data_IF_323615851925
#
_entry.id   IF_323615851925
#
_cell.length_a   1.000
_cell.length_b   1.000
_cell.length_c   1.000
_cell.angle_alpha   90.00
_cell.angle_beta   90.00
_cell.angle_gamma   90.00
#
_symmetry.space_group_name_H-M   'P 1'
#
loop_
_entity.id
_entity.type
_entity.pdbx_description
1 polymer ?
#
# COMPACT_ATOMS: atom_id res chain seq x y z
N UNK A 1 0.96 -12.25 -18.27
CA UNK A 1 1.49 -12.70 -17.12
C UNK A 1 0.97 -12.34 -15.14
N UNK A 2 0.74 -11.30 -15.73
CA UNK A 2 -0.35 -10.56 -14.51
C UNK A 2 -1.68 -11.00 -14.28
N UNK A 3 -2.17 -11.33 -15.28
CA UNK A 3 -3.37 -12.18 -15.04
C UNK A 3 -3.85 -13.89 -14.62
N UNK A 4 -2.37 -14.61 -14.57
CA UNK A 4 -2.48 -15.68 -14.44
C UNK A 4 -2.02 -15.42 -12.53
N UNK A 5 -1.72 -14.58 -12.28
CA UNK A 5 -1.89 -14.90 -10.65
C UNK A 5 -3.21 -13.95 -9.62
N UNK A 6 -3.72 -13.25 -10.31
CA UNK A 6 -5.14 -12.94 -10.10
C UNK A 6 -6.15 -14.66 -10.09
N UNK A 7 -5.56 -14.96 -10.75
CA UNK A 7 -6.04 -16.35 -11.27
C UNK A 7 -6.50 -17.84 -10.23
N UNK A 8 -5.16 -17.59 -9.21
CA UNK A 8 -4.90 -17.94 -7.86
C UNK A 8 -5.83 -17.03 -6.69
N UNK A 9 -7.00 -17.60 -6.34
CA UNK A 9 -8.11 -17.33 -5.42
C UNK A 9 -7.77 -16.55 -3.80
N UNK A 10 -6.19 -17.46 -3.76
CA UNK A 10 -5.46 -16.67 -2.59
C UNK A 10 -4.94 -15.13 -2.43
N UNK A 11 -4.17 -15.09 -3.91
CA UNK A 11 -3.86 -13.97 -4.15
C UNK A 11 -4.10 -12.35 -4.48
N UNK A 12 -5.76 -12.87 -5.64
CA UNK A 12 -6.50 -11.89 -5.46
C UNK A 12 -6.75 -10.76 -5.02
N UNK A 13 -7.47 -10.71 -3.43
CA UNK A 13 -7.62 -9.98 -3.02
C UNK A 13 -6.01 -9.07 -2.01
N UNK A 14 -5.46 -9.65 -2.16
CA UNK A 14 -3.82 -9.28 -1.49
C UNK A 14 -3.34 -8.03 -2.28
N UNK A 15 -3.41 -8.56 -3.74
CA UNK A 15 -3.15 -7.31 -4.79
C UNK A 15 -4.43 -6.37 -4.97
N UNK A 16 -5.81 -6.42 -5.09
CA UNK A 16 -6.42 -5.79 -4.93
C UNK A 16 -6.85 -4.73 -3.51
N UNK A 17 -5.77 -5.13 -2.58
CA UNK A 17 -5.51 -4.23 -1.42
C UNK A 17 -4.37 -3.78 -1.19
N UNK A 18 -3.25 -4.17 -2.04
CA UNK A 18 -1.93 -3.35 -2.80
C UNK A 18 -2.28 -2.31 -3.43
N UNK A 19 -3.14 -2.23 -4.35
CA UNK A 19 -3.58 -1.34 -5.51
C UNK A 19 -3.99 -0.38 -4.83
N UNK A 20 -5.09 -0.65 -3.87
CA UNK A 20 -6.09 0.45 -3.66
C UNK A 20 -5.41 1.04 -2.60
N UNK A 21 -4.21 0.87 -1.84
CA UNK A 21 -2.95 1.44 -0.94
C UNK A 21 -2.64 2.25 -1.83
N UNK A 22 -1.75 2.01 -2.96
CA UNK A 22 -0.93 2.27 -3.36
C UNK A 22 -1.93 3.74 -4.82
N UNK A 23 -2.71 3.35 -5.14
CA UNK A 23 -3.36 4.14 -5.83
C UNK A 23 -3.72 5.26 -4.91
N UNK A 24 -4.80 5.35 -3.79
CA UNK A 24 -4.81 6.71 -3.27
C UNK A 24 -3.82 6.95 -2.06
N UNK A 25 -2.47 6.83 -1.69
CA UNK A 25 -1.60 7.61 -1.08
C UNK A 25 -0.05 7.85 -2.21
N UNK A 26 0.48 6.63 -3.07
CA UNK A 26 0.98 7.01 -4.00
C UNK A 26 0.45 8.53 -4.56
N UNK A 27 -0.99 8.92 -5.10
CA UNK A 27 -1.39 10.05 -5.98
C UNK A 27 -1.19 11.40 -5.15
N UNK A 28 -1.60 10.89 -3.49
CA UNK A 28 -1.57 12.40 -2.63
C UNK A 28 -0.02 12.81 -2.57
N UNK A 29 0.92 11.76 -2.67
CA UNK A 29 2.59 11.76 -2.55
C UNK A 29 2.59 12.17 -4.02
N UNK A 30 2.17 12.06 -4.98
CA UNK A 30 2.73 12.16 -6.40
C UNK A 30 2.73 13.76 -6.02
N UNK A 31 1.13 14.49 -6.35
CA UNK A 31 0.69 15.71 -5.69
C UNK A 31 2.04 16.67 -4.96
N UNK A 32 2.19 16.29 -3.91
CA UNK A 32 2.80 16.55 -3.15
C UNK A 32 4.41 17.13 -3.54
N UNK A 33 5.00 16.13 -4.06
CA UNK A 33 6.38 16.06 -4.61
C UNK A 33 6.14 16.80 -6.05
N UNK A 34 5.47 16.96 -6.56
CA UNK A 34 5.37 17.79 -8.14
C UNK A 34 5.43 19.29 -7.79
N UNK A 35 4.36 19.93 -6.46
CA UNK A 35 5.02 20.99 -6.24
C UNK A 35 6.15 21.50 -5.66
N UNK A 36 6.64 20.98 -5.34
CA UNK A 36 8.62 21.33 -5.09
C UNK A 36 9.55 20.81 -6.35
N UNK A 37 8.71 19.92 -7.30
CA UNK A 37 9.71 20.01 -8.35
C UNK A 37 9.43 20.89 -8.94
N UNK A 38 8.51 21.06 -9.72
CA UNK A 38 8.24 22.94 -10.02
C UNK A 38 9.66 23.57 -9.42
N UNK A 39 9.08 24.20 -8.18
CA UNK A 39 9.63 25.28 -7.54
C UNK A 39 10.95 25.07 -7.45
N UNK A 40 11.58 23.65 -6.97
CA UNK A 40 13.08 23.31 -7.39
C UNK A 40 13.50 23.91 -9.12
N UNK A 41 12.64 23.42 -9.90
CA UNK A 41 13.23 23.23 -11.56
C UNK A 41 12.86 24.92 -11.43
N UNK A 42 12.41 25.77 -10.79
CA UNK A 42 12.24 26.80 -11.34
C UNK A 42 13.57 27.63 -10.87
N UNK A 43 14.00 27.30 -9.77
CA UNK A 43 14.77 28.15 -9.49
C UNK A 43 16.14 27.68 -9.90
N UNK A 44 15.82 25.75 -10.44
CA UNK A 44 17.49 25.95 -10.92
C UNK A 44 17.14 26.52 -12.49
N UNK A 45 16.48 26.42 -13.16
CA UNK A 45 16.59 27.18 -14.37
C UNK A 45 16.74 29.04 -14.33
N UNK A 46 16.48 29.25 -13.36
CA UNK A 46 16.75 30.72 -13.31
C UNK A 46 18.16 30.47 -13.11
N UNK A 47 19.34 29.83 -12.42
CA UNK A 47 20.75 29.84 -11.77
C UNK A 47 21.29 29.47 -12.73
N UNK A 48 21.01 28.33 -13.54
CA UNK A 48 21.35 28.07 -14.72
C UNK A 48 21.27 28.51 -15.81
N UNK A 49 20.51 29.70 -15.83
CA UNK A 49 20.47 30.61 -16.91
C UNK A 49 20.02 29.87 -18.31
N UNK A 50 18.83 29.15 -18.25
CA UNK A 50 18.24 28.73 -19.49
C UNK A 50 17.45 29.15 -19.86
N UNK A 51 17.02 28.86 -21.18
CA UNK A 51 16.52 29.74 -22.24
C UNK A 51 15.21 29.02 -22.86
N UNK A 52 14.13 29.58 -22.81
CA UNK A 52 12.49 29.11 -23.59
C UNK A 52 12.19 27.96 -22.48
N UNK A 53 11.27 27.43 -23.47
CA UNK A 53 10.40 26.20 -22.95
C UNK A 53 11.21 24.94 -22.47
N UNK A 54 12.18 24.29 -23.59
CA UNK A 54 13.16 23.52 -23.62
C UNK A 54 14.11 23.28 -22.40
N UNK A 55 14.54 25.07 -21.90
CA UNK A 55 15.23 24.74 -20.88
C UNK A 55 14.41 24.52 -19.69
N UNK A 56 12.88 25.41 -19.28
CA UNK A 56 12.22 24.71 -18.36
C UNK A 56 11.82 23.00 -18.39
N UNK A 57 11.90 22.52 -19.47
CA UNK A 57 12.06 20.80 -19.17
C UNK A 57 13.28 20.23 -18.74
N UNK A 58 14.32 20.55 -19.68
CA UNK A 58 15.64 19.78 -19.01
C UNK A 58 15.65 20.66 -17.46
N UNK A 59 15.55 21.34 -17.07
CA UNK A 59 15.69 21.69 -15.46
C UNK A 59 14.80 20.52 -15.14
N UNK A 60 13.92 20.84 -15.34
CA UNK A 60 11.93 19.21 -14.77
C UNK A 60 12.78 18.15 -15.11
N UNK A 61 13.38 17.94 -15.96
CA UNK A 61 13.84 16.28 -16.30
C UNK A 61 15.08 16.38 -15.28
N UNK A 62 16.02 17.22 -15.27
CA UNK A 62 17.00 17.02 -13.79
C UNK A 62 16.83 16.90 -12.86
N UNK A 63 15.69 17.43 -12.42
CA UNK A 63 15.18 17.45 -10.66
C UNK A 63 14.41 15.81 -10.36
N UNK A 64 14.08 15.48 -11.64
CA UNK A 64 12.85 14.10 -11.62
C UNK A 64 14.33 13.06 -11.64
N UNK A 65 14.90 12.84 -12.79
CA UNK A 65 16.20 12.07 -12.62
C UNK A 65 17.28 12.15 -11.56
N UNK A 66 17.59 13.81 -11.02
CA UNK A 66 17.96 13.94 -9.62
C UNK A 66 17.48 13.02 -8.32
N UNK A 67 15.95 13.06 -8.25
CA UNK A 67 15.28 12.22 -7.49
C UNK A 67 15.41 10.93 -7.50
N UNK A 68 16.30 9.98 -8.35
CA UNK A 68 17.02 8.74 -8.92
C UNK A 68 18.09 9.02 -7.85
N UNK A 69 18.77 9.99 -7.97
CA UNK A 69 20.17 9.52 -7.78
C UNK A 69 21.06 9.96 -8.91
N UNK A 70 20.73 10.48 -10.08
CA UNK A 70 21.08 10.43 -11.26
C UNK A 70 21.30 12.21 -11.71
N UNK A 71 22.46 12.79 -11.08
CA UNK A 71 22.95 13.84 -11.29
C UNK A 71 24.01 14.15 -12.11
N UNK A 72 23.63 15.01 -13.40
CA UNK A 72 25.00 15.36 -13.84
C UNK A 72 25.44 16.87 -13.36
N UNK A 73 26.56 16.65 -11.88
CA UNK A 73 27.30 17.81 -11.29
C UNK A 73 27.91 18.44 -12.59
N UNK A 74 28.35 18.12 -13.62
CA UNK A 74 29.34 18.97 -14.12
C UNK A 74 28.40 20.34 -14.64
N UNK A 75 27.16 19.99 -14.52
CA UNK A 75 26.20 21.16 -15.64
C UNK A 75 26.27 22.14 -14.39
N UNK A 76 26.06 21.59 -13.32
CA UNK A 76 26.01 22.49 -11.77
C UNK A 76 27.38 23.39 -11.41
N UNK A 77 28.92 22.77 -11.92
CA UNK A 77 30.02 23.27 -11.62
C UNK A 77 30.05 24.17 -12.98
N UNK A 78 30.03 24.34 -13.98
CA UNK A 78 29.99 25.22 -15.04
C UNK A 78 29.13 26.46 -14.81
N UNK A 79 28.35 26.53 -14.13
CA UNK A 79 27.41 27.43 -13.37
C UNK A 79 28.11 28.93 -13.21
N UNK A 80 27.13 30.47 -13.94
CA UNK A 80 27.74 31.65 -13.36
C UNK A 80 28.26 31.43 -11.60
N UNK A 81 27.50 31.00 -11.10
CA UNK A 81 26.88 31.14 -9.63
C UNK A 81 27.32 29.58 -9.02
N UNK A 82 28.21 28.81 -9.44
CA UNK A 82 28.72 27.80 -9.33
C UNK A 82 28.34 27.23 -6.91
N UNK A 83 28.51 28.71 -6.53
CA UNK A 83 28.40 27.90 -4.86
C UNK A 83 27.36 27.81 -4.69
N UNK A 84 26.44 29.26 -5.14
CA UNK A 84 24.75 29.01 -5.24
C UNK A 84 24.26 27.31 -5.25
N UNK A 85 24.49 27.22 -6.63
CA UNK A 85 23.93 26.11 -7.32
C UNK A 85 24.44 25.09 -6.65
N UNK A 86 25.60 24.61 -6.26
CA UNK A 86 25.73 23.58 -5.36
C UNK A 86 25.25 23.71 -4.11
N UNK A 87 24.88 24.84 -2.68
CA UNK A 87 24.19 24.75 -1.98
C UNK A 87 22.57 24.08 -2.50
N UNK A 88 21.87 24.80 -3.17
CA UNK A 88 20.61 24.69 -3.59
C UNK A 88 20.51 22.97 -3.93
N UNK A 89 21.67 22.24 -4.56
CA UNK A 89 21.17 21.04 -5.19
C UNK A 89 21.36 20.24 -3.22
N UNK A 90 22.60 20.94 -2.63
CA UNK A 90 22.46 19.70 -1.25
C UNK A 90 21.15 19.69 -0.51
N UNK A 91 20.41 21.38 -0.25
CA UNK A 91 19.47 21.56 0.50
C UNK A 91 18.16 20.43 -0.50
N UNK A 92 18.23 20.82 -1.81
CA UNK A 92 17.59 20.12 -2.58
C UNK A 92 17.12 18.27 -1.94
N UNK A 93 18.36 17.82 -2.48
CA UNK A 93 18.42 16.25 -2.08
C UNK A 93 18.17 16.32 -0.20
N UNK A 94 18.24 16.78 0.52
CA UNK A 94 17.84 16.72 2.10
C UNK A 94 16.84 16.99 2.22
N UNK A 95 15.58 17.94 1.62
CA UNK A 95 14.06 17.98 1.40
C UNK A 95 13.88 17.24 0.72
N UNK A 96 14.02 16.55 -0.45
CA UNK A 96 13.32 15.35 -1.35
C UNK A 96 13.50 14.34 -0.32
N UNK A 97 14.96 13.60 -0.08
CA UNK A 97 15.32 12.59 1.05
C UNK A 97 14.38 12.79 1.83
N UNK A 98 13.82 13.75 2.82
CA UNK A 98 13.28 13.73 3.81
C UNK A 98 11.71 13.63 3.64
N UNK A 99 11.28 14.31 2.17
CA UNK A 99 10.40 14.69 2.00
C UNK A 99 9.81 13.07 1.05
N UNK A 100 10.63 12.15 0.17
CA UNK A 100 10.20 10.70 0.36
C UNK A 100 10.02 9.63 1.80
N UNK A 101 10.92 10.39 2.84
CA UNK A 101 11.00 9.33 3.83
C UNK A 101 9.92 9.30 4.62
N UNK A 102 9.60 10.67 5.03
CA UNK A 102 8.35 11.23 6.09
C UNK A 102 7.25 10.87 5.18
N UNK A 103 7.12 11.04 3.76
CA UNK A 103 5.96 11.00 3.41
C UNK A 103 5.11 9.47 3.25
N UNK A 104 6.79 8.57 2.95
CA UNK A 104 6.23 7.28 2.48
C UNK A 104 5.77 6.21 3.69
N UNK A 105 6.96 6.79 4.85
CA UNK A 105 6.48 5.93 5.91
C UNK A 105 4.96 6.74 6.80
N UNK A 106 5.05 7.89 6.30
CA UNK A 106 3.64 8.45 7.25
C UNK A 106 2.05 7.90 6.97
N UNK A 107 2.45 7.65 5.59
CA UNK A 107 0.62 6.89 4.47
C UNK A 107 0.60 5.54 4.80
N UNK A 108 1.86 4.96 4.78
CA UNK A 108 2.27 3.43 4.56
C UNK A 108 1.46 3.21 6.06
N UNK A 109 1.93 3.54 7.31
CA UNK A 109 1.35 3.43 8.69
C UNK A 109 0.35 3.44 8.81
N UNK A 110 -0.75 4.94 8.34
CA UNK A 110 -2.23 4.89 8.55
C UNK A 110 -2.85 3.92 7.64
N UNK A 111 -2.54 3.85 6.38
CA UNK A 111 -2.81 3.07 5.27
C UNK A 111 -3.29 1.87 5.98
N UNK A 112 -1.80 1.10 6.24
CA UNK A 112 -1.70 0.05 6.61
C UNK A 112 -1.69 -0.85 7.49
N UNK A 113 -2.12 0.26 8.89
CA UNK A 113 -3.29 -0.39 9.89
C UNK A 113 -5.11 0.12 9.38
N UNK A 114 -5.36 0.57 8.85
CA UNK A 114 -6.73 0.82 8.66
C UNK A 114 -7.30 -0.23 7.44
N UNK A 115 -6.07 -1.06 6.53
CA UNK A 115 -5.90 -1.73 5.51
C UNK A 115 -6.24 -3.05 5.94
N UNK A 116 -5.00 -3.49 7.01
CA UNK A 116 -4.77 -4.38 7.91
C UNK A 116 -5.80 -5.57 8.28
N UNK A 117 -6.67 -3.92 9.05
CA UNK A 117 -7.49 -4.17 9.68
C UNK A 117 -9.52 -5.27 8.68
N UNK A 118 -9.19 -4.54 7.82
CA UNK A 118 -10.14 -4.46 6.36
C UNK A 118 -9.75 -5.78 5.67
N UNK A 119 -8.27 -6.22 6.05
CA UNK A 119 -7.99 -7.01 4.91
C UNK A 119 -7.74 -8.35 5.78
N UNK A 120 -8.17 -8.38 7.05
CA UNK A 120 -9.11 -9.70 7.65
C UNK A 120 -10.21 -10.11 7.24
N UNK A 121 -11.27 -8.61 7.50
CA UNK A 121 -12.63 -8.86 7.09
C UNK A 121 -12.60 -9.32 5.35
N UNK A 122 -12.06 -8.92 4.82
CA UNK A 122 -11.94 -9.24 3.40
C UNK A 122 -11.38 -10.67 3.54
N UNK A 123 -10.61 -11.16 4.04
CA UNK A 123 -10.04 -12.43 3.73
C UNK A 123 -11.02 -13.51 4.29
N UNK A 124 -11.45 -13.09 5.64
CA UNK A 124 -12.71 -13.89 5.86
C UNK A 124 -14.39 -14.24 5.38
N UNK A 125 -14.01 -12.97 4.25
CA UNK A 125 -15.28 -13.04 3.20
C UNK A 125 -14.93 -14.04 1.95
N UNK A 126 -13.40 -13.62 1.79
CA UNK A 126 -13.56 -14.54 0.86
C UNK A 126 -13.11 -15.98 0.76
N UNK A 127 -12.80 -16.39 2.38
CA UNK A 127 -13.05 -17.68 2.46
C UNK A 127 -14.06 -18.27 2.35
N UNK A 128 -15.40 -17.67 3.03
CA UNK A 128 -17.07 -18.17 2.97
C UNK A 128 -17.13 -18.12 1.07
N UNK A 129 -16.64 -16.75 0.23
CA UNK A 129 -16.79 -16.88 -1.21
C UNK A 129 -16.58 -18.52 -1.76
N UNK A 130 -15.06 -18.76 -0.93
CA UNK A 130 -14.84 -20.28 -1.57
C UNK A 130 -15.33 -21.41 -0.94
N UNK A 131 -15.67 -21.23 0.28
CA UNK A 131 -16.57 -22.34 0.59
C UNK A 131 -17.96 -22.46 0.00
N UNK A 132 -18.75 -21.36 0.13
CA UNK A 132 -19.60 -21.19 -0.66
C UNK A 132 -19.95 -21.85 -2.23
N UNK A 133 -18.70 -21.89 -3.24
CA UNK A 133 -18.73 -21.98 -4.21
C UNK A 133 -17.98 -23.24 -4.56
N UNK A 134 -17.57 -24.02 -3.33
CA UNK A 134 -17.25 -25.44 -3.66
C UNK A 134 -18.14 -26.38 -2.88
N UNK A 135 -19.45 -25.61 -2.19
CA UNK A 135 -20.64 -26.23 -2.07
C UNK A 135 -21.29 -26.15 -2.90
N UNK A 136 -21.55 -25.07 -3.86
CA UNK A 136 -22.28 -24.62 -5.08
C UNK A 136 -21.73 -25.84 -6.00
N UNK A 137 -21.07 -26.44 -6.41
CA UNK A 137 -20.36 -26.99 -7.09
C UNK A 137 -20.39 -28.72 -6.01
N UNK A 138 -20.84 -29.45 -5.44
CA UNK A 138 -20.99 -30.42 -4.69
C UNK A 138 -22.24 -30.97 -5.27
N UNK A 139 -22.39 -32.27 -5.69
CA UNK A 139 -23.34 -32.98 -5.50
C UNK A 139 -24.53 -32.66 -4.34
N UNK A 140 -25.55 -33.32 -4.29
CA UNK A 140 -26.56 -33.20 -2.92
C UNK A 140 -26.25 -34.64 -2.46
N UNK A 141 -26.25 -35.64 -3.21
CA UNK A 141 -25.25 -36.39 -1.72
C UNK A 141 -24.06 -36.83 -1.52
N UNK A 142 -23.20 -35.88 -2.08
CA UNK A 142 -22.33 -35.09 -1.05
C UNK A 142 -22.36 -34.96 -0.05
N UNK A 143 -23.24 -33.84 -0.24
CA UNK A 143 -23.50 -32.66 0.84
C UNK A 143 -24.05 -33.25 1.86
N UNK A 144 -24.36 -34.68 1.38
CA UNK A 144 -25.49 -35.36 2.80
C UNK A 144 -24.36 -36.36 3.37
N UNK A 145 -23.60 -36.75 3.24
CA UNK A 145 -22.37 -37.58 3.49
C UNK A 145 -22.05 -36.81 4.94
N UNK A 146 -21.56 -35.53 5.12
CA UNK A 146 -21.45 -34.68 5.73
C UNK A 146 -22.23 -34.28 6.91
N UNK A 147 -23.23 -34.71 7.20
CA UNK A 147 -24.87 -33.93 7.48
C UNK A 147 -24.54 -33.81 9.35
N UNK A 148 -23.93 -34.47 10.09
CA UNK A 148 -24.26 -34.59 11.49
C UNK A 148 -22.50 -34.46 12.05
N UNK A 149 -21.19 -33.72 11.79
CA UNK A 149 -20.76 -34.08 12.52
C UNK A 149 -20.49 -33.01 13.44
N UNK A 150 -20.97 -32.06 13.42
CA UNK A 150 -20.86 -30.84 14.30
C UNK A 150 -22.79 -30.51 14.83
N UNK A 151 -23.71 -31.24 13.86
CA UNK A 151 -25.14 -30.69 14.20
C UNK A 151 -25.58 -31.58 14.98
N UNK A 152 -26.14 -31.16 16.73
CA UNK A 152 -27.00 -32.12 17.31
C UNK A 152 -28.34 -31.63 17.23
N UNK A 153 -29.25 -32.44 17.65
CA UNK A 153 -30.68 -32.38 17.25
C UNK A 153 -31.24 -32.18 19.08
N UNK A 154 -32.05 -31.66 19.59
CA UNK A 154 -32.62 -31.73 20.88
C UNK A 154 -33.91 -31.10 20.64
N UNK A 155 -34.89 -31.50 21.05
CA UNK A 155 -36.39 -31.42 20.75
C UNK A 155 -36.77 -31.13 19.72
N UNK A 156 -36.36 -31.72 18.59
CA UNK A 156 -36.77 -31.71 16.88
C UNK A 156 -35.99 -30.39 16.51
N UNK A 157 -35.71 -29.77 17.02
CA UNK A 157 -34.61 -28.70 16.74
C UNK A 157 -33.23 -28.87 16.62
N UNK A 158 -32.70 -28.09 15.15
CA UNK A 158 -31.46 -28.42 14.92
C UNK A 158 -30.30 -27.30 15.65
N UNK A 159 -29.54 -27.71 16.52
CA UNK A 159 -28.21 -27.03 17.35
C UNK A 159 -26.81 -27.29 16.87
N UNK A 160 -25.90 -26.35 16.25
CA UNK A 160 -24.81 -25.99 15.87
C UNK A 160 -24.39 -26.52 17.45
N UNK A 161 -23.06 -27.32 17.93
CA UNK A 161 -22.39 -27.14 18.97
C UNK A 161 -21.21 -26.84 18.53
N UNK A 162 -20.66 -25.75 19.30
CA UNK A 162 -19.83 -24.86 19.62
C UNK A 162 -19.34 -25.53 20.43
N UNK A 163 -17.80 -25.42 21.05
CA UNK A 163 -16.52 -25.51 22.29
C UNK A 163 -15.97 -24.05 22.32
N UNK A 164 -16.59 -23.36 23.27
CA UNK A 164 -15.98 -21.83 23.26
C UNK A 164 -14.85 -22.00 24.56
N UNK A 165 -13.45 -22.03 24.38
CA UNK A 165 -12.56 -21.95 25.66
C UNK A 165 -12.16 -20.92 26.16
N UNK A 166 -13.17 -19.93 26.92
CA UNK A 166 -12.69 -19.23 27.72
C UNK A 166 -11.73 -19.52 28.58
N UNK A 167 -10.36 -18.66 29.04
CA UNK A 167 -9.51 -18.79 30.10
C UNK A 167 -9.95 -17.83 30.97
N UNK A 168 -10.92 -16.75 31.07
CA UNK A 168 -11.08 -15.96 32.02
C UNK A 168 -12.43 -16.12 32.61
N UNK A 169 -13.28 -16.61 32.19
CA UNK A 169 -14.75 -17.44 32.63
C UNK A 169 -14.81 -18.49 34.01
N UNK A 170 -13.84 -18.98 34.33
CA UNK A 170 -13.10 -19.72 35.39
C UNK A 170 -12.36 -19.69 36.52
N UNK A 171 -11.88 -18.25 36.58
CA UNK A 171 -10.79 -17.73 37.37
C UNK A 171 -11.26 -17.66 39.06
N UNK A 172 -12.64 -17.21 38.91
CA UNK A 172 -13.43 -16.86 40.49
C UNK A 172 -13.61 -18.50 41.09
N UNK A 173 -13.23 -19.63 40.52
CA UNK A 173 -14.01 -20.70 41.19
C UNK A 173 -12.84 -21.38 42.20
N UNK A 174 -11.19 -20.72 42.33
CA UNK A 174 -10.48 -21.60 42.76
C UNK A 174 -9.97 -20.90 43.87
N UNK A 175 -10.67 -20.11 44.95
CA UNK A 175 -10.61 -19.32 46.33
C UNK A 175 -11.39 -19.68 47.20
N UNK A 176 -11.95 -20.94 47.36
CA UNK A 176 -12.38 -21.41 48.32
C UNK A 176 -12.15 -22.78 49.02
#
# INVERSE_FOLDING_TARGET
MLFFIMALQLTGPFVFMIYKMLSKDILRFCIIYIVFLIGFSQAFFILLNYNGLSGFLTSLKQCFFGMLGDFDLDQYTEATFQYINILLLIVYVVVVSILLLNLLIAMMGDTYGKVIESATQIWHLERARIVSAIENEMSNDERKLEKNKYWTNVDGQRYLQVEEIDKDCFKDIKND
#
